data_IF_625133508852
#
_entry.id   IF_625133508852
#
_cell.length_a   1.000
_cell.length_b   1.000
_cell.length_c   1.000
_cell.angle_alpha   90.00
_cell.angle_beta   90.00
_cell.angle_gamma   90.00
#
_symmetry.space_group_name_H-M   'P 1'
#
loop_
_entity.id
_entity.type
_entity.pdbx_description
1 polymer ?
#
# COMPACT_ATOMS: atom_id res chain seq x y z
N UNK A 1 18.98 -11.55 3.45
CA UNK A 1 17.51 -10.67 3.20
C UNK A 1 16.63 -11.82 3.68
N UNK A 2 15.72 -10.87 4.18
CA UNK A 2 14.34 -11.92 5.40
C UNK A 2 14.04 -13.18 4.42
N UNK A 3 14.34 -13.95 4.69
CA UNK A 3 13.46 -15.40 4.23
C UNK A 3 11.96 -15.49 4.18
N UNK A 4 11.68 -14.72 5.64
CA UNK A 4 9.82 -15.04 5.69
C UNK A 4 9.07 -13.62 6.14
N UNK A 5 9.14 -12.30 5.34
CA UNK A 5 8.96 -11.15 4.97
C UNK A 5 7.59 -10.93 5.53
N UNK A 6 6.63 -11.86 5.09
CA UNK A 6 5.44 -11.96 5.64
C UNK A 6 4.93 -12.58 7.45
N UNK A 7 5.87 -13.10 7.46
CA UNK A 7 6.01 -14.30 9.12
C UNK A 7 4.99 -13.01 9.70
N UNK A 8 4.14 -13.81 11.08
CA UNK A 8 3.44 -13.00 11.69
C UNK A 8 1.37 -12.73 11.73
N UNK A 9 1.45 -12.30 9.98
CA UNK A 9 0.71 -11.69 9.63
C UNK A 9 -0.26 -12.10 8.67
N UNK A 10 -1.46 -12.27 9.72
CA UNK A 10 -2.81 -13.20 8.82
C UNK A 10 -3.50 -12.67 7.46
N UNK A 11 -2.88 -13.33 6.61
CA UNK A 11 -2.62 -13.09 5.26
C UNK A 11 -3.70 -14.38 5.17
N UNK A 12 -4.89 -14.58 4.26
CA UNK A 12 -5.68 -15.85 3.30
C UNK A 12 -5.09 -16.05 2.85
N UNK A 13 -4.52 -17.47 2.10
CA UNK A 13 -4.01 -18.52 1.41
C UNK A 13 -4.21 -17.90 -0.11
N UNK A 14 -3.38 -17.74 -0.80
CA UNK A 14 -3.29 -17.30 -1.96
C UNK A 14 -3.20 -18.52 -3.38
N UNK A 15 -2.99 -19.63 -2.87
CA UNK A 15 -2.33 -20.86 -3.47
C UNK A 15 -3.02 -21.39 -5.27
N UNK A 16 -4.67 -20.95 -5.10
CA UNK A 16 -5.69 -20.46 -5.93
C UNK A 16 -4.96 -19.99 -7.08
N UNK A 17 -4.37 -18.59 -6.68
CA UNK A 17 -4.48 -18.19 -7.76
C UNK A 17 -3.11 -18.68 -8.88
N UNK A 18 -2.50 -19.61 -8.14
CA UNK A 18 -1.48 -20.46 -9.01
C UNK A 18 -1.69 -21.82 -9.93
N UNK A 19 -3.32 -22.02 -9.83
CA UNK A 19 -4.22 -22.64 -10.97
C UNK A 19 -4.63 -22.34 -11.65
N UNK A 20 -4.88 -20.69 -11.77
CA UNK A 20 -5.52 -19.85 -12.95
C UNK A 20 -4.21 -19.70 -14.03
N UNK A 21 -4.42 -20.79 -14.94
CA UNK A 21 -3.39 -20.82 -15.82
C UNK A 21 -3.29 -19.60 -17.05
N UNK A 22 -4.44 -19.18 -17.44
CA UNK A 22 -4.97 -18.23 -18.47
C UNK A 22 -5.35 -16.96 -17.85
N UNK A 23 -5.74 -16.37 -19.16
CA UNK A 23 -5.87 -14.39 -18.52
C UNK A 23 -7.46 -14.52 -19.07
N UNK A 24 -8.08 -13.98 -18.16
CA UNK A 24 -9.60 -13.76 -18.38
C UNK A 24 -10.01 -12.12 -18.67
N UNK A 25 -11.39 -12.47 -19.19
CA UNK A 25 -11.83 -11.30 -19.44
C UNK A 25 -13.06 -10.40 -18.37
N UNK A 26 -12.14 -9.22 -18.19
CA UNK A 26 -12.92 -8.56 -16.74
C UNK A 26 -14.33 -8.36 -17.00
N UNK A 27 -15.65 -8.29 -16.40
CA UNK A 27 -16.50 -8.56 -16.20
C UNK A 27 -17.47 -6.85 -16.53
N UNK A 28 -15.96 -5.88 -16.71
CA UNK A 28 -16.94 -4.73 -16.63
C UNK A 28 -16.14 -3.83 -17.82
N UNK A 29 -15.05 -3.89 -17.87
CA UNK A 29 -14.41 -3.16 -19.35
C UNK A 29 -13.99 -4.09 -20.55
N UNK A 30 -14.19 -5.29 -20.03
CA UNK A 30 -13.88 -6.53 -21.50
C UNK A 30 -12.67 -6.78 -21.65
N UNK A 31 -11.53 -5.40 -20.83
CA UNK A 31 -10.33 -6.08 -21.06
C UNK A 31 -9.56 -7.33 -20.49
N UNK A 32 -8.88 -8.23 -21.30
CA UNK A 32 -7.97 -9.29 -20.85
C UNK A 32 -6.99 -9.05 -19.81
N UNK A 33 -7.41 -9.85 -18.16
CA UNK A 33 -6.57 -9.63 -17.16
C UNK A 33 -6.18 -11.06 -16.51
N UNK A 34 -5.51 -11.20 -16.04
CA UNK A 34 -4.94 -12.66 -14.51
C UNK A 34 -5.77 -12.74 -13.47
N UNK A 35 -5.52 -11.34 -13.00
CA UNK A 35 -6.22 -11.59 -11.26
C UNK A 35 -7.56 -11.36 -10.88
N UNK A 36 -7.21 -9.49 -11.23
CA UNK A 36 -7.93 -8.34 -10.68
C UNK A 36 -7.93 -7.62 -12.10
N UNK A 37 -9.05 -6.82 -12.39
CA UNK A 37 -8.51 -5.40 -13.26
C UNK A 37 -8.39 -4.04 -12.73
N UNK A 38 -6.95 -3.52 -12.95
CA UNK A 38 -6.55 -2.55 -12.60
C UNK A 38 -7.11 -1.44 -13.15
N UNK A 39 -8.29 -1.61 -13.62
CA UNK A 39 -9.15 -0.10 -14.14
C UNK A 39 -10.07 -0.18 -13.76
N UNK A 40 -10.99 -1.04 -13.37
CA UNK A 40 -12.31 -1.99 -12.65
C UNK A 40 -12.25 -1.84 -10.87
N UNK A 41 -11.10 -2.36 -10.55
CA UNK A 41 -10.57 -2.34 -9.39
C UNK A 41 -11.96 -4.01 -8.58
N UNK A 42 -12.08 -4.76 -9.54
CA UNK A 42 -12.80 -6.18 -9.57
C UNK A 42 -12.12 -7.65 -9.64
N UNK A 43 -12.11 -8.53 -9.13
CA UNK A 43 -11.39 -9.82 -9.68
C UNK A 43 -11.77 -10.37 -10.75
N UNK A 44 -11.02 -11.33 -11.71
CA UNK A 44 -11.50 -11.53 -12.56
C UNK A 44 -12.94 -12.23 -12.37
N UNK A 45 -13.47 -13.11 -13.60
CA UNK A 45 -14.67 -13.77 -13.60
C UNK A 45 -14.15 -15.38 -12.67
N UNK A 46 -14.88 -16.28 -11.79
CA UNK A 46 -14.87 -17.26 -11.18
C UNK A 46 -13.84 -17.23 -9.70
N UNK A 47 -13.53 -16.47 -9.20
CA UNK A 47 -12.61 -15.89 -8.13
C UNK A 47 -12.96 -15.46 -7.03
N UNK A 48 -14.28 -14.41 -7.44
CA UNK A 48 -14.93 -13.28 -6.51
C UNK A 48 -15.00 -13.65 -5.40
N UNK A 49 -15.50 -14.88 -5.06
CA UNK A 49 -16.03 -15.09 -3.55
C UNK A 49 -14.34 -15.79 -3.21
N UNK A 50 -13.72 -15.80 -3.57
CA UNK A 50 -12.07 -16.44 -2.96
C UNK A 50 -11.33 -15.47 -2.35
N UNK A 51 -11.43 -13.97 -3.14
CA UNK A 51 -10.72 -12.71 -2.81
C UNK A 51 -11.63 -12.18 -1.51
N UNK A 52 -10.27 -12.38 -0.41
CA UNK A 52 -10.46 -11.76 0.74
C UNK A 52 -11.30 -10.10 0.45
N UNK A 53 -12.51 -9.98 1.70
CA UNK A 53 -12.87 -8.45 1.55
C UNK A 53 -12.08 -8.10 2.88
N UNK A 54 -11.38 -7.11 3.09
CA UNK A 54 -11.08 -6.06 3.91
C UNK A 54 -12.01 -4.86 4.42
N UNK A 55 -12.60 -4.05 5.41
CA UNK A 55 -13.03 -3.66 5.92
C UNK A 55 -12.57 -2.25 6.99
N UNK A 56 -11.78 -1.38 6.38
CA UNK A 56 -11.10 0.04 6.67
C UNK A 56 -11.58 0.90 7.59
N UNK A 57 -11.15 1.41 8.66
CA UNK A 57 -11.57 1.87 9.91
C UNK A 57 -11.66 3.31 9.46
N UNK A 58 -11.12 3.65 8.11
CA UNK A 58 -11.60 5.44 7.23
C UNK A 58 -11.08 4.95 6.23
N UNK A 59 -11.67 5.71 5.49
CA UNK A 59 -12.49 5.85 3.86
C UNK A 59 -10.86 6.19 3.45
N UNK A 60 -10.66 5.71 2.23
CA UNK A 60 -8.91 6.31 1.29
C UNK A 60 -9.46 6.40 -0.08
N UNK A 61 -9.19 7.74 -0.41
CA UNK A 61 -8.67 8.56 -1.73
C UNK A 61 -7.26 8.27 -2.17
N UNK A 62 -7.34 7.10 -3.29
CA UNK A 62 -5.72 6.92 -3.65
C UNK A 62 -5.61 7.71 -5.13
N UNK A 63 -4.89 9.07 -5.16
CA UNK A 63 -4.70 10.06 -5.81
C UNK A 63 -3.04 9.76 -7.01
N UNK A 64 -3.54 9.11 -7.57
CA UNK A 64 -2.46 8.63 -8.85
C UNK A 64 -2.00 9.46 -9.87
N UNK A 65 -0.56 9.40 -10.43
CA UNK A 65 -0.23 10.30 -11.36
C UNK A 65 -0.49 10.11 -12.71
N UNK A 66 -1.02 10.48 -13.10
CA UNK A 66 -1.26 10.23 -14.93
C UNK A 66 -0.22 9.20 -15.80
N UNK A 67 1.15 9.22 -15.12
CA UNK A 67 1.88 8.49 -16.28
C UNK A 67 2.06 7.21 -15.30
N UNK A 68 1.97 6.91 -14.10
CA UNK A 68 1.62 5.66 -13.17
C UNK A 68 0.88 4.73 -14.39
N UNK A 69 1.77 3.21 -14.43
CA UNK A 69 1.66 2.55 -15.36
C UNK A 69 0.83 1.46 -14.39
N UNK A 70 -0.82 1.69 -14.63
CA UNK A 70 -1.71 0.63 -14.27
C UNK A 70 -1.31 -1.20 -13.88
N UNK A 71 -0.97 -1.51 -14.82
CA UNK A 71 -0.70 -2.51 -14.35
C UNK A 71 0.72 -2.97 -13.73
N UNK A 72 1.12 -2.01 -13.04
CA UNK A 72 2.52 -2.04 -12.35
C UNK A 72 2.10 -1.28 -10.75
N UNK A 73 1.17 -0.34 -10.74
CA UNK A 73 0.71 -0.10 -9.19
C UNK A 73 0.09 -0.95 -8.30
N UNK A 74 0.37 -0.81 -7.48
CA UNK A 74 -0.30 -1.67 -6.40
C UNK A 74 -1.26 -0.66 -5.58
N UNK A 75 -2.25 0.60 -6.13
CA UNK A 75 -3.58 0.99 -6.08
C UNK A 75 -4.28 0.21 -5.95
N UNK A 76 -4.86 -0.43 -6.95
CA UNK A 76 -5.71 -1.53 -7.25
C UNK A 76 -5.61 -2.64 -6.89
N UNK A 77 -4.58 -3.25 -5.67
CA UNK A 77 -4.68 -3.94 -4.66
C UNK A 77 -6.08 -3.53 -3.64
N UNK A 78 -5.61 -2.12 -3.17
CA UNK A 78 -6.62 -1.69 -1.97
C UNK A 78 -7.67 -1.90 -2.27
N UNK A 79 -8.07 -1.21 -3.74
CA UNK A 79 -9.19 -1.09 -3.83
C UNK A 79 -10.05 -2.15 -4.38
N UNK A 80 -9.66 -3.18 -4.95
CA UNK A 80 -9.80 -4.41 -5.43
C UNK A 80 -10.38 -5.08 -3.64
N UNK A 81 -9.60 -5.08 -2.77
CA UNK A 81 -9.62 -5.94 -1.75
C UNK A 81 -10.73 -4.94 -0.58
N UNK A 82 -10.66 -3.98 -0.49
CA UNK A 82 -11.47 -2.86 0.12
C UNK A 82 -12.55 -2.01 -0.49
N UNK A 83 -13.42 -2.66 -1.64
CA UNK A 83 -13.62 -1.35 -2.64
C UNK A 83 -14.74 -0.81 -1.80
N UNK A 84 -15.30 -0.74 -0.72
CA UNK A 84 -16.17 0.26 0.20
C UNK A 84 -15.70 0.80 0.66
N UNK A 85 -14.50 1.38 0.85
CA UNK A 85 -13.60 1.80 1.63
C UNK A 85 -12.96 2.63 0.45
N UNK A 86 -12.56 1.96 -0.04
CA UNK A 86 -10.90 2.67 -0.98
C UNK A 86 -11.44 3.00 -2.57
N UNK A 87 -11.10 4.46 -2.80
CA UNK A 87 -10.93 4.92 -4.08
C UNK A 87 -9.95 5.02 -4.85
N UNK A 88 -9.73 4.98 -6.05
CA UNK A 88 -8.62 5.36 -7.20
C UNK A 88 -8.79 6.57 -7.99
N UNK A 89 -8.26 7.38 -8.01
CA UNK A 89 -8.66 8.76 -9.01
C UNK A 89 -7.01 8.78 -9.60
N UNK A 90 -6.96 9.63 -10.60
CA UNK A 90 -5.93 10.07 -12.05
C UNK A 90 -5.99 11.38 -11.67
N UNK A 91 -4.77 12.12 -11.10
CA UNK A 91 -4.42 13.53 -10.85
C UNK A 91 -4.79 14.20 -12.91
N UNK A 92 -5.24 14.97 -13.22
CA UNK A 92 -5.84 16.32 -12.09
C UNK A 92 -6.82 15.83 -11.37
N UNK A 93 -7.60 14.98 -11.90
CA UNK A 93 -9.09 14.68 -11.63
C UNK A 93 -9.24 14.51 -10.30
N UNK A 94 -9.21 14.82 -8.88
CA UNK A 94 -9.40 14.63 -7.70
C UNK A 94 -10.79 15.07 -7.09
N UNK A 95 -11.58 14.24 -6.24
CA UNK A 95 -12.67 14.68 -4.96
C UNK A 95 -12.37 16.06 -4.62
N UNK A 96 -13.70 16.63 -5.00
CA UNK A 96 -13.93 17.71 -3.43
C UNK A 96 -13.93 17.25 -2.25
N UNK A 97 -13.17 18.47 -1.17
CA UNK A 97 -13.35 17.54 0.14
C UNK A 97 -13.61 19.23 0.74
N UNK A 98 -15.00 19.20 0.63
CA UNK A 98 -15.71 20.16 1.16
C UNK A 98 -15.48 20.33 2.15
N UNK A 99 -14.94 20.01 3.90
CA UNK A 99 -14.68 20.01 5.47
C UNK A 99 -12.71 19.77 4.96
N UNK A 100 -12.11 20.09 4.66
CA UNK A 100 -10.39 19.77 4.82
C UNK A 100 -9.88 19.61 5.98
N UNK A 101 -11.01 20.06 7.46
CA UNK A 101 -10.85 20.09 8.61
C UNK A 101 -10.36 18.60 8.70
N UNK A 102 -11.38 17.48 8.24
CA UNK A 102 -11.49 15.91 8.15
C UNK A 102 -10.76 15.32 7.58
N UNK A 103 -9.92 15.78 6.50
CA UNK A 103 -9.00 15.12 5.53
C UNK A 103 -7.83 15.13 5.90
N UNK A 104 -6.96 14.61 6.09
CA UNK A 104 -5.87 14.42 6.04
C UNK A 104 -5.51 13.86 4.74
N UNK A 105 -3.99 14.57 4.43
CA UNK A 105 -2.82 14.46 2.97
C UNK A 105 -2.04 13.35 3.44
N UNK A 106 -1.90 12.02 3.11
CA UNK A 106 -0.84 11.52 3.34
C UNK A 106 0.59 11.60 2.20
N UNK A 107 1.18 12.74 2.59
CA UNK A 107 2.34 12.89 1.80
C UNK A 107 3.39 13.22 2.22
N UNK A 108 4.76 12.90 2.31
CA UNK A 108 5.75 13.33 2.89
C UNK A 108 6.39 14.82 2.68
N UNK A 109 6.19 15.54 3.46
CA UNK A 109 6.91 16.79 3.12
C UNK A 109 7.47 17.42 4.76
N UNK A 110 8.11 18.88 4.14
CA UNK A 110 9.35 19.73 5.35
C UNK A 110 8.25 19.73 6.39
N UNK A 111 7.15 20.17 6.60
CA UNK A 111 5.74 20.79 7.09
C UNK A 111 5.06 19.59 7.53
N UNK A 112 4.99 18.27 7.24
CA UNK A 112 4.28 16.90 7.72
C UNK A 112 4.42 16.49 8.99
N UNK A 113 3.11 16.59 9.51
CA UNK A 113 3.44 15.84 10.94
C UNK A 113 2.95 14.15 10.99
N UNK A 114 3.99 13.65 12.10
CA UNK A 114 3.24 12.15 12.31
C UNK A 114 1.87 11.62 12.62
N UNK A 115 1.45 11.03 12.63
CA UNK A 115 0.08 10.28 12.91
C UNK A 115 0.03 10.57 14.38
N UNK A 116 1.71 10.22 15.79
CA UNK A 116 1.37 10.46 16.90
C UNK A 116 1.18 11.64 17.15
N UNK A 117 2.08 13.05 16.41
CA UNK A 117 1.13 14.13 16.30
C UNK A 117 0.04 14.56 16.36
N UNK A 118 -0.67 14.00 15.29
CA UNK A 118 -1.75 14.15 14.83
C UNK A 118 -3.13 13.75 15.95
N UNK A 119 -2.68 12.37 16.62
CA UNK A 119 -3.26 11.79 17.69
C UNK A 119 -2.90 13.08 18.94
N UNK A 120 -2.10 13.39 19.56
CA UNK A 120 -1.81 14.21 20.00
C UNK A 120 -2.51 15.82 19.96
N UNK A 121 -2.58 15.83 18.98
CA UNK A 121 -3.04 17.26 18.72
C UNK A 121 -4.62 17.09 18.80
N UNK A 122 -5.48 16.37 18.75
CA UNK A 122 -6.55 15.92 18.61
C UNK A 122 -7.08 15.70 20.41
N UNK A 123 -6.23 15.33 21.26
CA UNK A 123 -6.56 14.92 22.54
C UNK A 123 -6.76 16.84 22.92
N UNK A 124 -5.52 17.47 22.65
CA UNK A 124 -5.66 19.05 23.04
C UNK A 124 -6.69 20.00 22.17
N UNK A 125 -7.50 20.80 23.24
CA UNK A 125 -7.71 22.05 22.70
C UNK A 125 -7.77 22.94 21.49
N UNK A 126 -8.91 23.48 20.71
CA UNK A 126 -8.37 23.72 19.58
C UNK A 126 -7.55 25.25 19.26
N UNK A 127 -6.59 24.99 19.07
CA UNK A 127 -5.44 26.15 18.42
C UNK A 127 -6.18 26.51 17.10
N UNK A 128 -5.73 28.02 17.18
CA UNK A 128 -6.69 28.44 15.39
C UNK A 128 -5.99 27.90 14.38
N UNK A 129 -6.29 26.95 13.82
CA UNK A 129 -6.24 26.18 12.82
C UNK A 129 -6.49 27.18 11.32
N UNK A 130 -5.24 26.98 10.61
CA UNK A 130 -5.82 27.41 8.81
C UNK A 130 -6.70 26.87 8.47
N UNK A 131 -8.44 26.83 8.71
CA UNK A 131 -9.08 25.92 8.14
C UNK A 131 -9.57 25.78 6.53
N UNK A 132 -8.50 26.18 5.88
CA UNK A 132 -8.31 26.01 4.24
C UNK A 132 -7.57 25.58 3.49
N UNK A 133 -6.37 24.49 4.92
CA UNK A 133 -5.58 23.55 4.38
C UNK A 133 -5.43 21.98 4.96
N UNK A 134 -5.60 21.28 4.22
CA UNK A 134 -5.49 19.62 4.91
C UNK A 134 -4.64 19.80 5.84
N UNK A 135 -4.64 18.71 7.09
CA UNK A 135 -3.34 18.53 7.49
C UNK A 135 -2.65 17.40 6.40
N UNK A 136 -1.60 17.88 6.22
CA UNK A 136 -0.61 16.70 5.81
C UNK A 136 0.17 15.50 6.61
N UNK A 137 0.36 14.57 6.73
CA UNK A 137 0.86 13.59 7.21
C UNK A 137 2.06 12.58 6.62
N UNK A 138 2.85 12.34 7.14
CA UNK A 138 4.44 11.15 6.94
C UNK A 138 4.03 9.77 7.80
N UNK A 139 3.76 9.36 7.28
CA UNK A 139 4.35 7.91 7.51
C UNK A 139 5.77 7.88 8.30
N UNK A 140 5.71 6.57 9.48
CA UNK A 140 6.58 5.88 9.97
C UNK A 140 7.90 5.62 9.23
N UNK A 141 9.26 6.01 9.15
CA UNK A 141 10.21 5.36 7.94
C UNK A 141 10.24 3.54 7.95
N UNK A 142 9.73 3.06 7.00
CA UNK A 142 10.15 1.49 6.62
C UNK A 142 10.73 0.99 5.95
N UNK A 143 11.35 -0.06 5.63
CA UNK A 143 11.63 -0.66 4.58
C UNK A 143 11.14 -1.38 3.59
N UNK A 144 10.51 -1.24 2.29
CA UNK A 144 9.78 -1.83 1.54
C UNK A 144 10.36 -2.93 1.01
N UNK A 145 9.17 -3.78 0.72
CA UNK A 145 9.39 -5.48 0.55
C UNK A 145 8.97 -5.32 -0.98
N UNK A 146 8.62 -4.17 -2.04
CA UNK A 146 8.28 -4.12 -3.17
C UNK A 146 9.79 -4.34 -4.29
N UNK A 147 9.64 -4.93 -5.24
CA UNK A 147 10.33 -5.69 -5.93
C UNK A 147 10.36 -5.19 -7.74
N UNK A 148 9.88 -3.91 -7.69
CA UNK A 148 10.18 -2.83 -8.59
C UNK A 148 10.29 -1.96 -8.26
N UNK A 149 11.64 -1.66 -7.86
CA UNK A 149 12.57 -0.76 -6.97
C UNK A 149 12.81 0.27 -8.21
N UNK A 150 12.46 1.68 -8.57
CA UNK A 150 13.16 3.01 -9.40
C UNK A 150 14.52 2.53 -8.88
N UNK A 151 14.88 3.14 -9.90
CA UNK A 151 16.73 3.33 -9.22
C UNK A 151 16.79 4.56 -9.22
N UNK A 152 17.81 4.88 -7.97
CA UNK A 152 18.08 5.73 -6.89
C UNK A 152 17.27 6.38 -5.79
N UNK A 153 16.26 5.90 -5.48
CA UNK A 153 14.96 6.09 -4.79
C UNK A 153 15.66 5.22 -3.40
N UNK A 154 15.58 5.51 -1.99
CA UNK A 154 15.49 5.07 -0.82
C UNK A 154 14.69 4.19 -0.77
N UNK A 155 14.82 2.94 0.09
CA UNK A 155 14.31 1.74 0.26
C UNK A 155 13.20 1.91 1.15
N UNK A 156 12.79 3.16 1.88
CA UNK A 156 12.14 3.30 2.92
C UNK A 156 11.18 4.27 1.79
N UNK A 157 10.65 4.22 0.33
CA UNK A 157 10.07 4.94 -0.12
C UNK A 157 9.03 3.09 -0.27
N UNK A 158 7.74 3.66 0.21
CA UNK A 158 6.94 2.37 0.26
C UNK A 158 6.12 2.35 -0.74
N UNK A 159 5.80 0.87 -1.35
CA UNK A 159 4.59 1.22 -2.39
C UNK A 159 3.27 1.56 -1.71
N UNK A 160 2.02 2.16 -2.79
CA UNK A 160 1.06 2.50 -2.95
C UNK A 160 0.10 1.41 -1.72
N UNK A 161 0.16 0.07 -1.72
CA UNK A 161 -0.80 -0.66 -0.56
C UNK A 161 0.47 -0.80 0.34
N UNK A 162 1.59 -0.73 0.66
CA UNK A 162 1.98 -1.01 1.68
C UNK A 162 1.88 0.61 2.75
N UNK A 163 1.88 1.36 1.78
CA UNK A 163 1.58 2.81 2.62
C UNK A 163 -0.04 2.42 3.39
N UNK A 164 -0.71 2.33 2.51
CA UNK A 164 -2.33 2.20 2.89
C UNK A 164 -1.99 0.82 3.94
N UNK A 165 -1.58 0.16 4.56
CA UNK A 165 -1.44 -1.06 5.04
C UNK A 165 -0.95 -0.47 6.34
N UNK A 166 0.24 0.19 6.22
CA UNK A 166 0.73 0.87 7.51
C UNK A 166 0.01 2.17 7.86
N UNK A 167 -0.66 2.85 7.28
CA UNK A 167 -1.73 3.87 8.14
C UNK A 167 -2.77 3.30 8.65
N UNK A 168 -3.27 2.36 8.22
CA UNK A 168 -4.62 1.87 8.64
C UNK A 168 -4.12 1.34 9.68
N UNK A 169 -2.60 0.46 10.57
CA UNK A 169 -2.26 0.09 11.23
C UNK A 169 -1.96 0.97 12.04
N UNK A 170 -0.79 1.82 12.04
CA UNK A 170 -0.76 3.14 12.44
C UNK A 170 -1.70 3.55 13.39
N UNK A 171 -3.00 3.98 12.68
CA UNK A 171 -3.76 4.52 12.76
C UNK A 171 -5.21 3.61 13.87
N UNK A 172 -4.95 2.49 13.50
CA UNK A 172 -5.99 1.40 14.74
C UNK A 172 -5.08 1.66 15.74
N UNK A 173 -3.62 1.41 16.15
CA UNK A 173 -2.96 1.25 17.32
C UNK A 173 -2.67 2.67 18.36
N UNK A 174 -3.14 3.80 17.13
CA UNK A 174 -3.22 5.43 18.45
C UNK A 174 -4.67 5.70 18.30
N UNK A 175 -6.08 5.09 17.51
CA UNK A 175 -6.72 6.07 17.83
C UNK A 175 -8.00 5.05 17.86
N UNK A 176 -8.06 3.89 17.61
CA UNK A 176 -8.86 2.64 18.31
C UNK A 176 -8.54 2.50 19.61
N UNK A 177 -9.58 2.72 20.46
CA UNK A 177 -9.25 3.14 21.87
C UNK A 177 -9.76 1.14 21.89
N UNK A 178 -9.45 0.47 22.97
CA UNK A 178 -9.78 -0.72 23.47
C UNK A 178 -9.99 -2.08 22.47
N UNK A 179 -9.21 -1.86 21.41
CA UNK A 179 -9.25 -2.91 20.80
C UNK A 179 -7.38 -3.19 20.03
N UNK A 180 -6.64 -4.40 20.39
CA UNK A 180 -5.45 -4.57 19.79
C UNK A 180 -5.74 -5.43 19.02
N UNK A 181 -5.05 -4.65 17.79
CA UNK A 181 -4.72 -5.14 16.48
C UNK A 181 -4.46 -6.50 16.57
N UNK A 182 -5.47 -7.72 15.45
CA UNK A 182 -5.07 -8.86 15.39
C UNK A 182 -5.79 -9.42 14.51
N UNK A 183 -4.90 -8.39 12.81
CA UNK A 183 -4.72 -8.57 11.88
C UNK A 183 -5.42 -8.06 10.67
N UNK A 184 -6.80 -7.18 11.71
CA UNK A 184 -7.69 -6.81 10.49
C UNK A 184 -7.50 -6.47 9.47
N UNK A 185 -6.75 -6.30 8.68
CA UNK A 185 -6.23 -5.70 7.34
C UNK A 185 -4.93 -6.38 6.98
N UNK A 186 -4.44 -6.91 7.64
CA UNK A 186 -3.46 -8.28 6.78
C UNK A 186 -3.86 -8.22 5.42
N UNK A 187 -4.85 -8.95 4.72
CA UNK A 187 -5.63 -9.40 3.72
C UNK A 187 -5.45 -8.26 2.60
N UNK A 188 -4.89 -6.34 3.64
CA UNK A 188 -4.26 -5.76 2.28
C UNK A 188 -3.32 -6.12 1.39
N UNK A 189 -2.65 -6.77 2.32
CA UNK A 189 -0.89 -7.36 1.82
C UNK A 189 -1.59 -8.63 1.03
N UNK A 190 -2.54 -9.27 0.60
CA UNK A 190 -2.84 -10.37 -0.27
C UNK A 190 -2.02 -10.65 -0.77
N UNK A 191 -2.67 -9.26 -2.60
CA UNK A 191 -2.25 -9.16 -4.03
C UNK A 191 -0.03 -9.28 -3.78
N UNK A 192 -0.39 -8.65 -2.92
CA UNK A 192 1.27 -8.15 -2.60
C UNK A 192 1.82 -8.94 -2.44
N UNK A 193 1.64 -9.96 -1.42
CA UNK A 193 2.17 -10.99 -0.37
C UNK A 193 2.48 -12.04 -2.02
N UNK A 194 1.15 -12.27 -2.36
CA UNK A 194 1.57 -13.47 -3.59
C UNK A 194 2.21 -13.09 -4.81
N UNK A 195 2.03 -11.97 -4.82
CA UNK A 195 3.18 -11.04 -6.21
C UNK A 195 4.63 -11.20 -5.91
N UNK A 196 4.95 -11.03 -4.53
CA UNK A 196 6.41 -10.85 -4.25
C UNK A 196 6.71 -12.61 -4.20
N UNK A 197 5.91 -13.50 -3.00
CA UNK A 197 6.10 -14.87 -4.13
C UNK A 197 6.54 -15.41 -5.12
N UNK A 198 5.49 -15.50 -5.85
CA UNK A 198 5.55 -15.18 -7.27
C UNK A 198 6.84 -14.70 -8.05
N UNK A 199 7.59 -13.55 -7.62
CA UNK A 199 8.05 -12.83 -8.52
C UNK A 199 9.67 -13.39 -8.09
N UNK A 200 9.90 -13.96 -6.64
CA UNK A 200 10.91 -14.45 -5.93
C UNK A 200 11.15 -16.18 -7.00
N UNK A 201 9.93 -17.11 -7.16
CA UNK A 201 10.05 -18.06 -6.80
C UNK A 201 11.08 -18.37 -8.80
N UNK A 202 10.18 -16.92 -9.39
CA UNK A 202 10.43 -16.59 -10.72
C UNK A 202 12.24 -16.24 -11.43
N UNK A 203 12.87 -15.83 -10.16
CA UNK A 203 14.09 -14.85 -10.23
C UNK A 203 15.51 -15.41 -9.68
N UNK A 204 15.60 -16.82 -9.42
CA UNK A 204 16.00 -17.93 -8.01
C UNK A 204 16.60 -17.45 -6.99
N UNK A 205 15.21 -17.27 -6.42
CA UNK A 205 15.10 -16.94 -4.98
C UNK A 205 14.74 -15.32 -4.75
N UNK A 206 15.05 -14.52 -6.05
CA UNK A 206 15.04 -13.46 -6.20
C UNK A 206 16.45 -12.58 -6.19
N UNK A 207 17.35 -13.95 -6.37
CA UNK A 207 18.87 -12.86 -6.68
C UNK A 207 19.31 -12.38 -7.95
N UNK A 208 18.42 -12.83 -8.83
CA UNK A 208 18.48 -12.14 -10.17
C UNK A 208 17.52 -10.69 -10.42
N UNK A 209 16.95 -10.26 -9.10
CA UNK A 209 16.29 -9.21 -9.33
C UNK A 209 16.70 -8.04 -9.74
N UNK A 210 17.26 -7.14 -10.13
CA UNK A 210 18.43 -5.76 -10.77
C UNK A 210 18.11 -4.93 -9.14
N UNK A 211 16.49 -5.06 -9.02
CA UNK A 211 16.34 -4.02 -7.73
C UNK A 211 17.41 -4.77 -6.33
N UNK A 212 17.27 -5.69 -6.38
CA UNK A 212 17.73 -6.53 -5.20
C UNK A 212 19.85 -6.14 -5.30
N UNK A 213 19.70 -6.50 -6.66
CA UNK A 213 21.39 -6.50 -6.62
C UNK A 213 21.64 -5.10 -5.77
N UNK A 214 20.93 -3.89 -6.40
CA UNK A 214 21.18 -2.46 -6.52
C UNK A 214 21.05 -1.95 -4.72
N UNK A 215 20.19 -2.84 -3.98
CA UNK A 215 19.71 -2.80 -2.26
C UNK A 215 20.79 -3.16 -2.08
N UNK A 216 21.68 -4.66 -2.26
CA UNK A 216 23.05 -4.79 -1.63
C UNK A 216 24.02 -3.89 -1.74
N UNK A 217 23.89 -3.32 -3.03
CA UNK A 217 25.81 -2.56 -3.61
C UNK A 217 24.98 -1.24 -2.57
N UNK A 218 23.77 -0.51 -2.79
CA UNK A 218 24.05 0.65 -1.55
C UNK A 218 24.14 0.28 0.21
N UNK A 219 23.32 -0.58 0.11
CA UNK A 219 23.58 -1.31 1.71
C UNK A 219 25.61 -1.16 2.00
N UNK A 220 25.81 -1.68 1.09
CA UNK A 220 27.89 -1.92 1.17
C UNK A 220 28.51 -0.68 1.04
N UNK A 221 27.80 0.46 0.29
CA UNK A 221 28.63 1.63 0.05
C UNK A 221 27.91 2.80 1.03
N UNK A 222 27.00 2.55 2.30
CA UNK A 222 26.63 3.22 3.30
C UNK A 222 27.00 2.26 4.48
N UNK A 223 27.19 1.10 4.32
CA UNK A 223 27.77 0.19 6.03
C UNK A 223 29.25 0.42 5.63
N UNK A 224 29.70 0.79 4.38
CA UNK A 224 31.66 1.91 4.73
C UNK A 224 31.69 2.45 5.62
N UNK A 225 30.75 3.28 5.20
CA UNK A 225 30.63 4.75 6.23
C UNK A 225 30.74 5.25 7.59
N UNK A 226 30.69 4.04 8.41
CA UNK A 226 30.52 4.04 9.44
C UNK A 226 31.31 3.33 10.42
N UNK A 227 32.63 2.47 10.09
CA UNK A 227 33.62 2.43 10.39
C UNK A 227 34.70 3.32 10.01
N UNK A 228 35.59 4.50 10.97
CA UNK A 228 36.02 4.90 11.43
C UNK A 228 37.69 3.95 11.97
#
# INVERSE_FOLDING_TARGET
MEEKPFEGLKISSSDFLNTLENRTICPKCMKSRKFYCYNCFVPVKGIEDLIPRVQLPIKIDIIKHQNECDGKSTSAHAAVLAPDDVRVFTYPCIPDYPDPSKVVLVFPGKNSLTLEELARNSRSKPKDRDNNNMTCIQLKSRETKFWRHQKDNPATYLSTIEAVYYLVRDYHELFLEDTSYNGEYDNLLFFFSFMYQKIRTFYDGGKDLKAYKQRAKMKQICGEKTSE
#
